data_IF_046791711370
#
_entry.id   IF_046791711370
#
_cell.length_a   1.000
_cell.length_b   1.000
_cell.length_c   1.000
_cell.angle_alpha   90.00
_cell.angle_beta   90.00
_cell.angle_gamma   90.00
#
_symmetry.space_group_name_H-M   'P 1'
#
loop_
_entity.id
_entity.type
_entity.pdbx_description
1 polymer ?
#
# COMPACT_ATOMS: atom_id res chain seq x y z
N UNK A 1 -5.75 12.29 -0.55
CA UNK A 1 -6.54 10.81 -0.96
C UNK A 1 -7.34 10.03 -0.20
N UNK A 2 -8.70 9.90 -0.52
CA UNK A 2 -9.51 9.12 0.19
C UNK A 2 -9.62 8.15 -0.78
N UNK A 3 -8.55 6.80 -0.74
CA UNK A 3 -9.16 5.54 -0.86
C UNK A 3 -9.79 4.66 0.08
N UNK A 4 -10.55 4.04 -0.70
CA UNK A 4 -11.69 3.32 0.19
C UNK A 4 -10.79 1.87 0.95
N UNK A 5 -11.78 1.50 2.27
CA UNK A 5 -10.90 0.89 2.94
C UNK A 5 -10.65 -0.94 2.09
N UNK A 6 -11.81 -1.09 0.93
CA UNK A 6 -11.58 -2.27 0.47
C UNK A 6 -10.03 -2.20 -0.61
N UNK A 7 -9.78 -1.28 -1.29
CA UNK A 7 -8.67 -0.82 -1.65
C UNK A 7 -7.68 -0.90 -1.04
N UNK A 8 -7.44 -0.29 0.20
CA UNK A 8 -6.42 -0.77 1.15
C UNK A 8 -6.58 -2.01 1.77
N UNK A 9 -7.03 -2.74 2.24
CA UNK A 9 -7.33 -4.23 2.04
C UNK A 9 -6.66 -5.09 1.26
N UNK A 10 -7.21 -5.04 -0.27
CA UNK A 10 -6.89 -5.65 -1.31
C UNK A 10 -5.39 -5.53 -1.14
N UNK A 11 -4.71 -3.91 -1.31
CA UNK A 11 -3.14 -3.77 -1.64
C UNK A 11 -2.59 -4.08 -0.45
N UNK A 12 -2.94 -4.69 1.07
CA UNK A 12 -2.37 -5.57 2.04
C UNK A 12 -2.38 -6.89 1.47
N UNK A 13 -3.33 -7.41 1.37
CA UNK A 13 -3.39 -9.11 1.11
C UNK A 13 -2.38 -9.03 -0.70
N UNK A 14 -2.39 -8.54 -1.17
CA UNK A 14 -1.39 -8.17 -2.72
C UNK A 14 -0.06 -8.53 -1.82
N UNK A 15 0.65 -7.46 -1.26
CA UNK A 15 1.61 -7.30 -0.57
C UNK A 15 1.85 -8.22 0.52
N UNK A 16 1.02 -8.80 1.24
CA UNK A 16 1.43 -10.59 2.01
C UNK A 16 1.34 -9.69 3.44
N UNK A 17 0.85 -9.13 3.96
CA UNK A 17 1.32 -7.98 5.21
C UNK A 17 2.89 -7.41 5.66
N UNK A 18 3.45 -7.63 4.31
CA UNK A 18 5.10 -7.06 4.22
C UNK A 18 5.27 -5.89 3.44
N UNK A 19 6.31 -5.17 3.51
CA UNK A 19 6.57 -4.20 3.09
C UNK A 19 7.28 -4.70 1.99
N UNK A 20 6.58 -3.43 1.06
CA UNK A 20 7.65 -4.00 -0.15
C UNK A 20 9.10 -3.29 -0.58
N UNK A 21 9.36 -2.10 0.28
CA UNK A 21 10.90 -1.89 0.47
C UNK A 21 11.76 -3.24 1.08
N UNK A 22 11.57 -3.39 2.19
CA UNK A 22 12.11 -4.35 2.99
C UNK A 22 11.85 -5.44 3.59
N UNK A 23 10.92 -6.10 2.84
CA UNK A 23 9.68 -7.07 3.42
C UNK A 23 9.77 -7.30 4.74
N UNK A 24 10.10 -6.55 5.81
CA UNK A 24 9.57 -6.39 6.77
C UNK A 24 8.07 -6.79 7.43
N UNK A 25 7.72 -7.78 7.80
CA UNK A 25 5.90 -7.74 8.05
C UNK A 25 5.51 -7.00 9.04
N UNK A 26 3.93 -6.60 8.75
CA UNK A 26 3.78 -5.76 9.49
C UNK A 26 3.62 -5.88 11.18
N UNK A 27 3.75 -6.90 10.96
CA UNK A 27 3.58 -7.45 12.97
C UNK A 27 4.49 -7.02 13.70
N UNK A 28 5.84 -6.76 13.43
CA UNK A 28 7.05 -6.27 13.73
C UNK A 28 7.00 -4.74 13.92
N UNK A 29 5.71 -3.97 12.96
CA UNK A 29 5.70 -2.56 13.11
C UNK A 29 4.56 -1.84 14.06
N UNK A 30 4.55 -1.11 15.29
CA UNK A 30 3.65 -0.71 15.84
C UNK A 30 2.27 -0.18 15.72
N UNK A 31 2.80 0.29 13.79
CA UNK A 31 1.73 1.02 12.78
C UNK A 31 1.44 -0.02 11.93
N UNK A 32 -0.02 0.26 11.16
CA UNK A 32 0.11 -0.39 10.14
C UNK A 32 0.66 0.73 8.82
N UNK A 33 1.33 -0.06 7.87
CA UNK A 33 1.96 0.12 7.02
C UNK A 33 1.24 1.43 6.14
N UNK A 34 1.69 2.51 5.57
CA UNK A 34 1.03 3.25 4.78
C UNK A 34 0.75 3.35 3.40
N UNK A 35 -0.31 3.49 2.73
CA UNK A 35 -0.20 2.64 1.79
C UNK A 35 0.20 4.05 0.58
N UNK A 36 1.16 4.00 -0.52
CA UNK A 36 1.93 4.90 -1.06
C UNK A 36 1.75 4.30 -2.69
N UNK A 37 1.66 5.66 -3.43
CA UNK A 37 1.86 5.15 -4.87
C UNK A 37 2.98 4.89 -5.63
N UNK A 38 3.47 3.81 -6.01
CA UNK A 38 4.80 3.31 -6.49
C UNK A 38 5.25 4.43 -7.45
N UNK A 39 4.14 4.57 -8.37
CA UNK A 39 4.45 5.41 -9.48
C UNK A 39 3.46 7.11 -8.81
N UNK A 40 4.12 7.95 -8.37
CA UNK A 40 3.37 9.48 -7.78
C UNK A 40 2.49 9.88 -9.01
N UNK A 41 1.48 10.39 -8.25
CA UNK A 41 -0.05 11.01 -9.25
C UNK A 41 0.78 12.07 -10.46
N UNK A 42 2.12 12.93 -9.99
CA UNK A 42 2.83 13.76 -10.90
C UNK A 42 3.07 13.76 -11.72
N UNK A 43 3.51 11.93 -12.08
CA UNK A 43 4.27 11.51 -12.77
C UNK A 43 2.99 10.67 -13.69
N UNK A 44 1.96 10.88 -13.66
CA UNK A 44 0.59 9.83 -14.45
C UNK A 44 0.22 8.95 -13.45
N UNK A 45 0.55 8.32 -12.08
CA UNK A 45 0.30 7.38 -11.60
C UNK A 45 -1.48 7.57 -11.11
N UNK A 46 -2.30 6.26 -11.20
CA UNK A 46 -3.49 6.69 -11.02
C UNK A 46 -3.71 5.97 -10.03
N UNK A 47 -4.61 6.43 -9.04
CA UNK A 47 -5.38 5.49 -7.65
C UNK A 47 -5.61 4.31 -7.81
N UNK A 48 -5.93 3.90 -9.04
CA UNK A 48 -6.58 2.94 -9.57
C UNK A 48 -5.58 1.66 -9.20
N UNK A 49 -6.00 0.47 -8.80
CA UNK A 49 -5.57 -1.00 -8.59
C UNK A 49 -5.73 -1.90 -9.69
N UNK A 50 -5.81 -1.16 -11.42
CA UNK A 50 -5.84 -2.03 -12.30
C UNK A 50 -4.64 -2.10 -13.01
#
# INVERSE_FOLDING_TARGET
MTIDDITRELVRKRAKYLCEYCHSPERISTTRFTLDHVIPKSLGGADGIT
#
